data_IF_314160208089
#
_entry.id   IF_314160208089
#
_cell.length_a   1.000
_cell.length_b   1.000
_cell.length_c   1.000
_cell.angle_alpha   90.00
_cell.angle_beta   90.00
_cell.angle_gamma   90.00
#
_symmetry.space_group_name_H-M   'P 1'
#
loop_
_entity.id
_entity.type
_entity.pdbx_description
1 polymer ?
#
# COMPACT_ATOMS: atom_id res chain seq x y z
N UNK A 1 -9.66 10.74 -11.89
CA UNK A 1 -8.81 11.26 -11.35
C UNK A 1 -8.85 9.82 -10.65
N UNK A 2 -7.68 8.81 -10.61
CA UNK A 2 -7.63 7.79 -9.98
C UNK A 2 -7.91 7.99 -8.42
N UNK A 3 -8.58 7.12 -8.03
CA UNK A 3 -9.02 7.60 -6.38
C UNK A 3 -7.49 7.08 -5.27
N UNK A 4 -7.47 7.76 -4.28
CA UNK A 4 -6.28 7.73 -3.55
C UNK A 4 -6.63 7.34 -1.93
N UNK A 5 -6.36 6.60 -1.16
CA UNK A 5 -7.16 6.06 -0.12
C UNK A 5 -5.10 6.14 0.62
N UNK A 6 -4.82 7.06 1.94
CA UNK A 6 -4.02 6.62 2.75
C UNK A 6 -4.44 7.45 4.02
N UNK A 7 -3.41 5.94 4.77
CA UNK A 7 -4.34 5.74 6.09
C UNK A 7 -3.25 4.78 7.36
N UNK A 8 -4.19 4.57 8.08
CA UNK A 8 -3.32 3.57 9.05
C UNK A 8 -4.43 2.66 9.76
N UNK A 9 -4.04 0.99 9.84
CA UNK A 9 -4.64 0.02 10.14
C UNK A 9 -4.12 -0.46 11.32
N UNK A 10 -5.12 -0.54 12.93
CA UNK A 10 -4.18 -1.01 13.81
C UNK A 10 -3.61 -2.19 14.06
N UNK A 11 -2.86 -3.06 14.42
CA UNK A 11 -2.31 -4.26 14.47
C UNK A 11 -1.08 -4.71 15.56
N UNK A 12 -1.99 -5.35 16.47
CA UNK A 12 -1.50 -5.92 17.86
C UNK A 12 -0.60 -4.64 18.43
N UNK A 13 -1.27 -3.49 18.45
CA UNK A 13 -0.87 -2.20 19.34
C UNK A 13 -0.17 -1.55 18.44
N UNK A 14 0.28 -1.63 17.24
CA UNK A 14 0.71 -0.91 16.73
C UNK A 14 0.22 -0.55 15.27
N UNK A 15 0.56 0.95 15.13
CA UNK A 15 -0.01 1.28 13.80
C UNK A 15 0.45 1.10 12.29
N UNK A 16 0.03 0.40 11.30
CA UNK A 16 0.22 -0.64 10.53
C UNK A 16 0.37 0.94 8.96
N UNK A 17 1.11 1.78 8.73
CA UNK A 17 0.83 2.77 7.41
C UNK A 17 0.29 1.90 5.84
N UNK A 18 -0.86 2.26 5.66
CA UNK A 18 -1.08 1.86 4.00
C UNK A 18 -1.08 3.17 2.95
N UNK A 19 -1.36 2.73 1.76
CA UNK A 19 -1.96 3.29 0.87
C UNK A 19 -2.20 2.59 -0.82
N UNK A 20 -3.34 3.01 -0.72
CA UNK A 20 -4.46 2.43 -1.86
C UNK A 20 -4.11 3.21 -2.75
N UNK A 21 -4.63 3.14 -4.57
CA UNK A 21 -3.84 3.92 -5.95
C UNK A 21 -5.23 2.57 -6.63
N UNK A 22 -6.60 3.43 -6.94
CA UNK A 22 -7.22 2.35 -8.22
C UNK A 22 -9.04 2.74 -7.10
N UNK A 23 -9.56 1.74 -7.83
CA UNK A 23 -10.53 1.38 -7.03
C UNK A 23 -11.07 0.02 -6.75
N UNK A 24 -10.73 0.22 -5.25
CA UNK A 24 -10.79 -1.28 -4.36
C UNK A 24 -12.64 -1.68 -4.53
N UNK A 25 -13.48 -1.04 -4.90
CA UNK A 25 -14.76 -1.40 -5.21
C UNK A 25 -14.69 -2.18 -6.79
N UNK A 26 -13.75 -2.16 -7.68
CA UNK A 26 -14.10 -2.86 -9.38
C UNK A 26 -13.77 -4.45 -8.69
N UNK A 27 -14.30 -5.13 -10.02
CA UNK A 27 -14.48 -6.37 -10.40
C UNK A 27 -12.76 -6.96 -10.19
N UNK A 28 -11.65 -6.23 -10.36
CA UNK A 28 -10.44 -7.04 -10.30
C UNK A 28 -10.07 -6.86 -8.92
N UNK A 29 -9.48 -8.12 -8.63
CA UNK A 29 -8.59 -8.19 -7.13
C UNK A 29 -7.73 -7.47 -7.07
N UNK A 30 -7.33 -6.75 -5.69
CA UNK A 30 -6.05 -5.93 -5.82
C UNK A 30 -4.65 -6.38 -5.76
N UNK A 31 -3.92 -5.53 -5.96
CA UNK A 31 -2.18 -6.09 -5.81
C UNK A 31 -1.99 -5.83 -4.87
N UNK A 32 -1.35 -6.49 -3.80
CA UNK A 32 -0.68 -5.99 -2.73
C UNK A 32 0.33 -6.11 -2.82
N UNK A 33 1.42 -5.05 -2.57
CA UNK A 33 3.03 -4.81 -2.72
C UNK A 33 3.57 -5.48 -0.93
N UNK A 34 4.42 -6.06 -1.43
CA UNK A 34 5.46 -6.65 0.11
C UNK A 34 6.53 -6.03 0.13
N UNK A 35 7.02 -5.19 0.72
CA UNK A 35 8.22 -4.89 0.22
C UNK A 35 9.59 -5.99 1.09
N UNK A 36 10.87 -5.80 0.58
CA UNK A 36 11.95 -6.40 0.78
C UNK A 36 12.76 -5.63 1.98
N UNK A 37 13.97 -5.63 2.31
CA UNK A 37 15.14 -5.22 3.12
C UNK A 37 15.60 -6.73 3.96
N UNK A 38 16.28 -6.64 5.62
CA UNK A 38 15.09 -5.83 6.40
C UNK A 38 14.81 -4.30 6.65
N UNK A 39 14.24 -3.22 6.42
CA UNK A 39 13.92 -2.06 6.78
C UNK A 39 13.76 -1.39 5.55
N UNK A 40 13.20 -1.60 4.93
CA UNK A 40 12.81 -1.10 3.21
C UNK A 40 11.66 -0.38 3.57
N UNK A 41 11.20 0.04 2.51
CA UNK A 41 9.47 1.09 2.72
C UNK A 41 8.87 0.94 1.48
N UNK A 42 7.66 1.44 1.61
CA UNK A 42 7.14 1.69 0.22
C UNK A 42 7.19 2.20 -1.16
N UNK A 43 8.38 2.87 -0.92
CA UNK A 43 9.12 3.98 -2.04
C UNK A 43 9.40 3.08 -3.15
N UNK A 44 10.08 2.03 -3.42
CA UNK A 44 10.59 1.43 -4.57
C UNK A 44 8.84 1.17 -5.38
N UNK A 45 7.76 0.81 -4.70
CA UNK A 45 6.82 0.51 -5.74
C UNK A 45 6.22 1.56 -6.48
N UNK A 46 6.48 3.06 -6.46
CA UNK A 46 5.84 3.82 -6.91
C UNK A 46 5.55 3.36 -8.48
N UNK A 47 6.54 2.89 -9.38
CA UNK A 47 5.98 2.47 -11.01
C UNK A 47 4.60 1.48 -10.53
N UNK A 48 4.88 0.74 -9.70
CA UNK A 48 3.49 0.17 -9.51
C UNK A 48 1.90 0.50 -9.26
N UNK A 49 1.97 1.84 -8.81
CA UNK A 49 1.10 2.70 -8.68
C UNK A 49 0.28 2.74 -10.65
N UNK A 50 1.04 2.76 -11.95
CA UNK A 50 0.66 2.72 -13.08
C UNK A 50 -0.53 1.62 -13.23
N UNK A 51 -0.13 0.52 -12.53
CA UNK A 51 -1.27 -0.73 -12.66
C UNK A 51 -2.86 -0.19 -12.22
N UNK A 52 -2.76 1.07 -11.40
CA UNK A 52 -4.33 1.53 -10.85
C UNK A 52 -5.53 1.46 -12.21
N UNK A 53 -4.84 1.62 -13.04
CA UNK A 53 -5.91 2.28 -14.06
C UNK A 53 -6.71 0.79 -14.51
N UNK A 54 -5.79 -0.30 -14.46
CA UNK A 54 -6.26 -1.90 -14.66
C UNK A 54 -6.94 -2.60 -12.99
N UNK A 55 -6.33 -2.46 -12.02
CA UNK A 55 -6.96 -2.85 -10.53
C UNK A 55 -5.93 -2.15 -9.60
N UNK A 56 -6.67 -2.12 -8.49
CA UNK A 56 -6.20 -1.00 -7.14
C UNK A 56 -4.81 -1.88 -6.95
N UNK A 57 -4.07 -0.81 -6.62
CA UNK A 57 -2.53 -1.21 -5.81
C UNK A 57 -2.75 -0.51 -4.36
N UNK A 58 -2.21 -1.66 -3.61
CA UNK A 58 -2.01 -1.57 -2.24
C UNK A 58 -0.71 -1.58 -1.79
N UNK A 59 -0.19 -0.53 -1.03
CA UNK A 59 1.28 -0.76 -0.99
C UNK A 59 1.00 -0.28 1.11
N UNK A 60 2.33 -1.15 1.72
CA UNK A 60 2.15 -0.83 2.91
C UNK A 60 3.53 -0.95 3.90
N UNK A 61 3.97 0.25 4.19
CA UNK A 61 5.35 0.02 5.09
C UNK A 61 5.07 -1.54 6.83
N UNK A 62 5.53 -2.22 6.49
CA UNK A 62 5.79 -3.37 7.16
C UNK A 62 6.54 -2.58 8.78
N UNK A 63 6.20 -3.02 9.64
CA UNK A 63 6.12 -2.61 11.08
C UNK A 63 7.66 -2.35 11.57
N UNK A 64 7.67 -1.37 12.02
CA UNK A 64 9.19 -0.94 12.52
C UNK A 64 9.89 -0.63 11.26
N UNK A 65 9.12 -0.04 9.89
CA UNK A 65 9.76 0.76 8.93
C UNK A 65 9.10 1.78 8.38
N UNK A 66 9.89 3.11 7.19
CA UNK A 66 8.54 3.53 7.07
C UNK A 66 7.74 4.48 8.09
N UNK A 67 6.54 4.78 7.69
CA UNK A 67 5.59 5.81 7.95
C UNK A 67 4.68 4.49 9.33
N UNK A 68 5.25 3.22 9.66
CA UNK A 68 4.56 2.24 10.20
C UNK A 68 5.07 2.63 11.56
N UNK A 69 4.68 2.18 12.49
CA UNK A 69 5.12 1.80 13.70
C UNK A 69 6.15 0.86 14.17
#
# INVERSE_FOLDING_TARGET
MTPVDEGYVTFRGYRTWYRAVGDLGSEHAPLLALHGGPGSTHNYFAPLEQLADERAVVVYDQIGCGKSD
#
